data_IF_163556035334
#
_entry.id   IF_163556035334
#
_cell.length_a   1.000
_cell.length_b   1.000
_cell.length_c   1.000
_cell.angle_alpha   90.00
_cell.angle_beta   90.00
_cell.angle_gamma   90.00
#
_symmetry.space_group_name_H-M   'P 1'
#
loop_
_entity.id
_entity.type
_entity.pdbx_description
1 polymer ?
#
# COMPACT_ATOMS: atom_id res chain seq x y z
N UNK A 1 3.90 13.97 18.47
CA UNK A 1 4.51 14.05 17.35
C UNK A 1 4.23 12.95 16.26
N UNK A 2 3.47 12.33 15.79
CA UNK A 2 2.76 11.26 14.98
C UNK A 2 3.13 11.30 13.51
N UNK A 3 4.29 10.89 13.40
CA UNK A 3 4.80 10.48 12.10
C UNK A 3 4.01 9.74 11.08
N UNK A 4 3.20 9.94 10.12
CA UNK A 4 2.59 9.64 8.82
C UNK A 4 3.51 9.13 7.54
N UNK A 5 3.62 8.06 7.21
CA UNK A 5 4.49 7.14 6.73
C UNK A 5 3.87 6.37 5.65
N UNK A 6 4.03 6.73 4.32
CA UNK A 6 3.98 5.83 3.09
C UNK A 6 5.03 4.78 2.20
N UNK A 7 5.06 3.82 2.32
CA UNK A 7 6.36 3.33 1.83
C UNK A 7 5.35 2.73 0.00
N UNK A 8 6.66 2.50 -0.98
CA UNK A 8 6.64 1.96 -2.25
C UNK A 8 6.76 0.32 -1.95
N UNK A 9 6.64 -0.53 -3.16
CA UNK A 9 6.57 -1.86 -3.08
C UNK A 9 8.18 -2.65 -2.64
N UNK A 10 9.19 -1.29 -3.06
CA UNK A 10 10.71 -1.49 -2.57
C UNK A 10 11.16 -1.09 -1.74
N UNK A 11 10.34 -0.53 -0.49
CA UNK A 11 10.26 0.29 0.62
C UNK A 11 10.74 1.34 0.92
N UNK A 12 10.58 1.99 -0.11
CA UNK A 12 11.21 3.54 -0.32
C UNK A 12 9.77 4.09 0.37
N UNK A 13 9.61 5.60 0.96
CA UNK A 13 9.25 6.55 1.64
C UNK A 13 8.38 7.62 0.38
N UNK A 14 7.00 7.30 0.00
CA UNK A 14 6.32 8.34 -0.85
C UNK A 14 6.18 9.52 -0.29
N UNK A 15 5.59 9.31 1.10
CA UNK A 15 5.12 10.35 1.91
C UNK A 15 6.01 10.74 3.16
N UNK A 16 6.64 11.76 3.50
CA UNK A 16 6.88 11.67 5.26
C UNK A 16 6.39 13.43 5.71
N UNK A 17 5.55 13.16 6.98
CA UNK A 17 4.77 14.53 7.22
C UNK A 17 5.15 14.36 8.85
N UNK A 18 5.28 15.51 9.75
CA UNK A 18 5.48 15.86 11.03
C UNK A 18 4.38 16.37 11.35
N UNK A 19 3.77 16.29 12.56
CA UNK A 19 2.69 17.03 13.21
C UNK A 19 3.13 17.39 14.66
N UNK A 20 3.17 18.60 14.51
CA UNK A 20 3.57 19.07 16.26
C UNK A 20 4.66 20.41 16.05
N UNK A 21 5.04 20.11 17.75
CA UNK A 21 6.62 20.91 17.62
C UNK A 21 7.46 21.12 16.70
N UNK A 22 8.15 22.34 16.38
CA UNK A 22 9.39 22.78 15.10
C UNK A 22 11.19 21.39 16.25
N UNK A 23 11.34 20.92 15.45
CA UNK A 23 12.38 19.48 15.82
C UNK A 23 13.58 20.79 15.16
N UNK A 24 14.98 19.96 16.34
CA UNK A 24 16.18 20.18 16.37
C UNK A 24 15.80 20.22 14.50
N UNK A 25 17.46 21.60 13.75
CA UNK A 25 17.53 21.68 12.45
C UNK A 25 16.25 21.97 11.80
N UNK A 26 15.21 22.57 12.12
CA UNK A 26 13.68 23.11 11.72
C UNK A 26 14.13 24.14 10.21
N UNK A 27 13.37 23.57 9.07
CA UNK A 27 13.72 24.63 8.09
C UNK A 27 12.58 24.60 7.43
N UNK A 28 12.18 26.02 6.70
CA UNK A 28 10.89 25.83 5.69
C UNK A 28 11.09 25.58 4.36
N UNK A 29 12.11 25.00 3.93
CA UNK A 29 12.47 24.42 2.87
C UNK A 29 12.10 22.88 2.82
N UNK A 30 11.15 23.08 1.89
CA UNK A 30 10.28 21.65 1.44
C UNK A 30 11.53 20.48 1.13
N UNK A 31 11.01 19.08 2.21
CA UNK A 31 11.78 18.13 1.91
C UNK A 31 11.17 17.44 0.54
N UNK A 32 12.10 17.18 -0.29
CA UNK A 32 12.04 16.16 -1.32
C UNK A 32 10.79 14.70 -1.22
N UNK A 33 10.67 13.90 -1.97
CA UNK A 33 9.91 12.85 -2.17
C UNK A 33 11.42 11.63 -1.91
N UNK A 34 11.05 10.98 -1.01
CA UNK A 34 11.83 9.59 -1.24
C UNK A 34 12.86 9.88 -0.38
N UNK A 35 12.99 10.33 0.32
CA UNK A 35 14.34 10.68 1.80
C UNK A 35 13.71 9.82 3.24
N UNK A 36 14.43 9.04 3.40
CA UNK A 36 14.19 7.62 4.91
C UNK A 36 15.17 8.33 5.75
N UNK A 37 14.73 9.17 6.67
CA UNK A 37 15.30 9.86 8.06
C UNK A 37 16.44 10.75 7.46
N UNK A 38 15.76 11.84 6.69
CA UNK A 38 16.06 13.11 6.08
C UNK A 38 17.03 14.01 7.34
N UNK A 39 18.11 14.42 6.97
CA UNK A 39 18.59 15.37 7.89
C UNK A 39 19.38 16.79 6.66
N UNK A 40 18.85 17.77 7.07
CA UNK A 40 19.67 18.80 6.65
C UNK A 40 19.85 19.58 6.94
N UNK A 41 21.03 19.53 6.10
CA UNK A 41 22.99 19.81 6.02
C UNK A 41 23.51 20.89 5.47
N UNK A 42 24.32 21.27 6.11
CA UNK A 42 25.34 22.63 5.26
C UNK A 42 24.46 23.50 5.25
N UNK A 43 23.57 23.78 6.18
CA UNK A 43 22.46 25.20 6.44
C UNK A 43 23.33 26.18 7.23
N UNK A 44 22.62 27.49 6.76
CA UNK A 44 23.44 28.77 7.59
C UNK A 44 22.15 28.44 8.68
N UNK A 45 22.58 28.78 10.21
CA UNK A 45 21.67 28.90 11.08
C UNK A 45 20.89 30.48 11.11
N UNK A 46 19.84 31.20 11.04
CA UNK A 46 19.25 32.54 11.62
C UNK A 46 18.92 32.66 13.14
N UNK A 47 20.44 33.53 13.69
CA UNK A 47 20.81 33.46 15.20
C UNK A 47 18.97 34.25 15.74
N UNK A 48 17.51 35.27 14.93
CA UNK A 48 16.77 35.45 15.93
C UNK A 48 15.41 34.14 15.82
N UNK A 49 15.87 33.77 14.52
CA UNK A 49 14.59 32.55 14.41
C UNK A 49 14.70 31.10 14.64
N UNK A 50 16.25 30.88 14.63
CA UNK A 50 16.69 29.52 14.24
C UNK A 50 16.38 28.58 13.47
N UNK A 51 16.37 29.09 12.35
CA UNK A 51 15.55 28.52 11.06
C UNK A 51 16.91 28.25 10.66
N UNK A 52 17.33 26.66 9.64
CA UNK A 52 18.08 26.52 8.77
C UNK A 52 17.62 26.76 7.35
N UNK A 53 18.66 27.67 6.86
CA UNK A 53 18.72 27.73 5.38
C UNK A 53 19.69 27.84 4.42
N UNK A 54 19.59 27.25 3.09
CA UNK A 54 20.23 27.09 2.15
C UNK A 54 21.43 26.14 2.09
N UNK A 55 20.47 24.76 2.80
CA UNK A 55 20.90 23.39 3.11
C UNK A 55 20.68 23.21 1.92
N UNK A 56 21.15 21.44 2.13
CA UNK A 56 20.87 20.29 1.51
C UNK A 56 20.25 19.50 1.91
N UNK A 57 18.86 18.30 1.88
CA UNK A 57 18.50 17.44 2.27
C UNK A 57 19.38 16.13 2.05
N UNK A 58 19.83 15.93 2.97
CA UNK A 58 20.82 14.70 2.77
C UNK A 58 19.62 13.14 3.77
N UNK A 59 19.87 11.94 2.51
CA UNK A 59 19.09 10.57 3.46
C UNK A 59 20.55 10.45 4.41
N UNK A 60 20.12 10.00 5.44
CA UNK A 60 21.18 9.42 6.71
C UNK A 60 21.09 7.91 6.74
N UNK A 61 20.30 7.43 6.51
CA UNK A 61 19.98 6.15 6.24
C UNK A 61 18.77 5.40 5.77
N UNK A 62 18.90 4.54 5.60
CA UNK A 62 17.52 3.88 4.76
C UNK A 62 16.86 2.93 5.98
N UNK A 63 15.56 2.72 4.94
CA UNK A 63 14.18 1.92 6.27
C UNK A 63 15.30 0.69 7.11
N UNK A 64 14.71 0.52 8.23
CA UNK A 64 15.28 -0.37 9.06
C UNK A 64 14.56 -1.86 8.61
N UNK A 65 15.06 -2.77 9.20
CA UNK A 65 14.51 -4.34 8.48
C UNK A 65 13.33 -4.31 9.44
N UNK A 66 12.56 -3.38 10.80
CA UNK A 66 11.85 -3.60 11.44
C UNK A 66 10.50 -2.77 10.32
N UNK A 67 10.92 -1.45 9.58
CA UNK A 67 10.06 -1.02 8.97
C UNK A 67 9.92 -1.57 7.91
N UNK A 68 10.74 -2.12 7.26
CA UNK A 68 10.51 -2.98 6.23
C UNK A 68 9.90 -4.34 5.97
N UNK A 69 9.75 -4.78 7.26
CA UNK A 69 8.85 -6.14 7.73
C UNK A 69 7.53 -5.88 7.90
N UNK A 70 7.64 -4.83 8.72
CA UNK A 70 6.13 -3.69 9.23
C UNK A 70 5.25 -3.62 7.79
N UNK A 71 5.88 -3.23 6.42
CA UNK A 71 4.87 -2.83 5.66
C UNK A 71 5.10 -3.75 5.01
N UNK A 72 5.94 -5.60 4.48
CA UNK A 72 5.61 -5.98 3.85
C UNK A 72 4.22 -7.15 5.04
N UNK A 73 4.02 -7.06 6.32
CA UNK A 73 2.99 -7.33 6.21
C UNK A 73 1.73 -6.88 6.42
N UNK A 74 1.93 -5.51 6.30
CA UNK A 74 0.67 -4.60 5.64
C UNK A 74 0.50 -4.76 4.56
N UNK A 75 1.39 -5.14 3.61
CA UNK A 75 0.73 -5.32 2.09
C UNK A 75 0.24 -6.49 1.86
N UNK A 76 0.77 -7.79 2.79
CA UNK A 76 -0.13 -9.20 2.80
C UNK A 76 -1.34 -8.99 3.52
N UNK A 77 -1.74 -8.06 4.46
CA UNK A 77 -2.87 -7.76 5.37
C UNK A 77 -3.79 -7.37 4.28
N UNK A 78 -3.64 -6.38 3.17
CA UNK A 78 -4.04 -6.00 2.47
C UNK A 78 -5.05 -6.87 1.29
N UNK A 79 -3.83 -7.60 0.64
CA UNK A 79 -3.65 -8.25 -0.09
C UNK A 79 -4.85 -9.58 0.23
N UNK A 80 -4.74 -9.68 1.64
CA UNK A 80 -5.84 -11.14 2.14
C UNK A 80 -7.32 -10.39 2.48
N UNK A 81 -7.41 -8.90 2.51
CA UNK A 81 -8.52 -8.30 2.33
C UNK A 81 -9.26 -8.07 0.74
N UNK A 82 -8.35 -7.86 0.28
CA UNK A 82 -8.80 -7.92 -1.15
C UNK A 82 -9.22 -9.32 -1.44
N UNK A 83 -8.44 -10.14 -0.97
CA UNK A 83 -8.87 -11.60 -1.48
C UNK A 83 -10.29 -12.33 -1.45
N UNK A 84 -10.62 -11.77 0.13
CA UNK A 84 -11.64 -12.25 0.19
C UNK A 84 -12.83 -11.26 0.04
N UNK A 85 -12.85 -10.14 -0.36
CA UNK A 85 -13.87 -9.17 -1.26
C UNK A 85 -14.46 -9.73 -2.47
N UNK A 86 -13.05 -10.47 -3.25
CA UNK A 86 -13.10 -10.82 -4.52
C UNK A 86 -14.21 -12.25 -4.48
N UNK A 87 -13.75 -13.19 -3.69
CA UNK A 87 -14.05 -14.28 -3.14
C UNK A 87 -15.78 -13.96 -2.95
N UNK A 88 -16.27 -13.06 -2.17
CA UNK A 88 -17.52 -12.65 -1.50
C UNK A 88 -18.47 -11.98 -2.72
N UNK A 89 -17.53 -11.05 -3.65
CA UNK A 89 -18.32 -10.63 -4.72
C UNK A 89 -18.19 -11.86 -5.72
N UNK A 90 -17.48 -13.06 -5.80
CA UNK A 90 -17.75 -14.23 -7.16
C UNK A 90 -19.04 -14.99 -6.50
N UNK A 91 -19.04 -15.00 -5.14
CA UNK A 91 -20.03 -15.99 -4.54
C UNK A 91 -21.24 -15.28 -4.91
N UNK A 92 -21.49 -14.47 -4.68
CA UNK A 92 -23.04 -13.60 -4.87
C UNK A 92 -22.91 -13.93 -5.76
N UNK A 93 -22.08 -13.31 -6.87
CA UNK A 93 -22.89 -13.47 -8.37
C UNK A 93 -23.17 -14.83 -8.76
N UNK A 94 -22.34 -16.45 -8.36
CA UNK A 94 -22.63 -17.31 -8.72
C UNK A 94 -24.00 -17.51 -7.97
N UNK A 95 -24.56 -17.71 -7.06
CA UNK A 95 -25.91 -17.47 -6.54
C UNK A 95 -26.77 -17.35 -7.58
N UNK A 96 -26.72 -15.88 -7.99
CA UNK A 96 -27.33 -15.44 -9.05
C UNK A 96 -27.87 -16.26 -10.41
N UNK A 97 -26.52 -16.61 -10.60
CA UNK A 97 -26.08 -17.67 -12.09
C UNK A 97 -27.31 -18.91 -11.58
N UNK A 98 -26.88 -19.23 -10.20
CA UNK A 98 -27.50 -20.63 -9.89
C UNK A 98 -29.26 -20.44 -10.06
N UNK A 99 -29.66 -19.89 -9.20
CA UNK A 99 -31.39 -18.96 -9.20
C UNK A 99 -31.71 -19.06 -10.95
N UNK A 100 -30.95 -18.42 -11.55
CA UNK A 100 -31.29 -18.01 -13.16
C UNK A 100 -31.45 -19.35 -14.00
N UNK A 101 -30.66 -20.20 -13.92
CA UNK A 101 -30.49 -21.54 -14.41
C UNK A 101 -31.45 -22.38 -13.85
N UNK A 102 -31.82 -22.32 -12.32
CA UNK A 102 -33.00 -22.65 -11.85
C UNK A 102 -34.76 -22.50 -12.23
N UNK A 103 -34.77 -21.33 -13.05
CA UNK A 103 -35.67 -20.56 -13.44
C UNK A 103 -35.50 -20.43 -15.24
N UNK A 104 -34.57 -21.71 -15.59
CA UNK A 104 -34.46 -22.08 -16.85
C UNK A 104 -33.43 -21.46 -18.17
N UNK A 105 -32.92 -20.51 -17.40
CA UNK A 105 -32.26 -19.67 -18.08
C UNK A 105 -30.52 -20.56 -18.62
N UNK A 106 -30.42 -20.82 -20.16
CA UNK A 106 -28.80 -21.02 -20.21
C UNK A 106 -27.63 -20.25 -19.67
N UNK A 107 -27.74 -20.42 -18.66
CA UNK A 107 -26.53 -19.70 -17.70
C UNK A 107 -25.22 -20.49 -17.66
N UNK A 108 -24.83 -21.55 -17.94
CA UNK A 108 -24.19 -23.19 -17.35
C UNK A 108 -22.65 -22.78 -17.81
N UNK A 109 -22.66 -21.90 -19.06
CA UNK A 109 -21.23 -21.70 -19.10
C UNK A 109 -20.61 -20.34 -18.22
N UNK A 110 -21.46 -19.54 -18.35
CA UNK A 110 -21.09 -18.54 -17.12
C UNK A 110 -20.49 -19.23 -15.62
N UNK A 111 -21.74 -19.67 -15.36
CA UNK A 111 -21.23 -20.26 -13.99
C UNK A 111 -20.50 -21.02 -13.87
N UNK A 112 -19.78 -21.87 -14.80
CA UNK A 112 -18.58 -22.42 -14.58
C UNK A 112 -17.31 -21.78 -14.47
N UNK A 113 -17.37 -20.39 -15.65
CA UNK A 113 -16.56 -19.63 -15.34
C UNK A 113 -15.91 -18.80 -14.26
N UNK A 114 -16.98 -18.47 -13.58
CA UNK A 114 -17.15 -17.74 -12.39
C UNK A 114 -16.76 -18.84 -11.26
N UNK A 115 -17.02 -20.07 -11.31
CA UNK A 115 -16.42 -20.98 -10.21
C UNK A 115 -15.15 -21.17 -10.45
N UNK A 116 -14.35 -21.51 -11.49
CA UNK A 116 -13.01 -21.42 -12.30
C UNK A 116 -12.35 -19.72 -11.36
N UNK A 117 -12.84 -18.83 -11.52
CA UNK A 117 -12.32 -17.77 -11.09
C UNK A 117 -12.36 -17.32 -9.49
N UNK A 118 -13.34 -17.85 -9.19
CA UNK A 118 -13.25 -17.66 -7.20
C UNK A 118 -12.55 -19.00 -7.19
N UNK A 119 -12.18 -20.13 -7.76
CA UNK A 119 -10.99 -21.19 -7.47
C UNK A 119 -9.31 -20.77 -7.51
N UNK A 120 -9.50 -19.66 -7.91
CA UNK A 120 -8.45 -19.18 -8.74
C UNK A 120 -7.98 -17.98 -7.62
N UNK A 121 -9.01 -17.68 -7.40
CA UNK A 121 -8.63 -16.42 -6.03
C UNK A 121 -8.37 -16.90 -4.91
N UNK A 122 -9.34 -17.97 -4.30
CA UNK A 122 -8.50 -18.90 -3.33
C UNK A 122 -6.93 -19.43 -3.30
N UNK A 123 -6.84 -19.99 -4.09
CA UNK A 123 -5.25 -20.75 -4.90
C UNK A 123 -4.23 -19.45 -4.19
N UNK A 124 -4.60 -18.04 -4.47
CA UNK A 124 -3.84 -17.06 -4.90
C UNK A 124 -3.15 -16.83 -2.74
N UNK A 125 -1.94 -17.12 -2.88
CA UNK A 125 -0.59 -17.18 -2.03
C UNK A 125 -1.10 -15.42 -1.51
N UNK A 126 -1.19 -14.77 -0.53
CA UNK A 126 -1.01 -14.27 -0.19
C UNK A 126 0.06 -13.20 0.23
N UNK A 127 1.08 -14.42 0.61
CA UNK A 127 2.65 -14.03 1.29
C UNK A 127 3.69 -13.06 0.01
N UNK A 128 3.08 -13.53 -0.91
CA UNK A 128 3.73 -12.77 -1.96
C UNK A 128 3.76 -11.26 -2.51
N UNK A 129 2.91 -10.58 -1.48
CA UNK A 129 2.62 -9.40 -1.87
C UNK A 129 3.51 -8.55 -1.70
N UNK A 130 4.01 -7.46 -2.51
CA UNK A 130 2.83 -6.35 -3.01
C UNK A 130 2.69 -7.13 -4.52
N UNK A 131 3.33 -8.07 -4.79
CA UNK A 131 3.39 -8.94 -6.32
C UNK A 131 2.63 -9.97 -6.70
N UNK A 132 1.48 -9.80 -6.30
CA UNK A 132 0.38 -10.82 -7.17
C UNK A 132 -0.36 -10.37 -8.22
N UNK A 133 -0.41 -11.35 -9.07
CA UNK A 133 -0.67 -11.31 -10.08
C UNK A 133 -2.72 -11.95 -10.03
N UNK A 134 -3.33 -11.55 -10.01
CA UNK A 134 -5.03 -11.49 -9.57
C UNK A 134 -5.65 -11.72 -11.00
N UNK A 135 -6.40 -13.07 -10.73
CA UNK A 135 -6.98 -13.40 -11.85
C UNK A 135 -8.20 -12.20 -12.32
N UNK A 136 -8.49 -12.35 -13.81
CA UNK A 136 -9.23 -11.65 -14.86
C UNK A 136 -10.70 -12.24 -14.34
N UNK A 137 -11.59 -11.22 -13.34
CA UNK A 137 -12.24 -11.40 -13.36
C UNK A 137 -13.64 -12.02 -15.01
N UNK A 138 -14.49 -12.85 -14.91
CA UNK A 138 -15.16 -13.05 -16.18
C UNK A 138 -16.58 -12.16 -16.24
N UNK A 139 -17.18 -12.09 -17.83
CA UNK A 139 -18.17 -11.00 -17.85
C UNK A 139 -19.36 -11.75 -17.54
#
# INVERSE_FOLDING_TARGET
MKKLNKLDSDGFYIEDYIDGYLPKNWTADLVGDGYYKAQYQNADIDPDTGEWTGGVWAETSGPSTIDISAQKAEFVTQAKLKKSKLISDASDRIEILKDRIELGQDRAAELKLWKSYRIALDDIDVSAAPDIEWPLKPE
#
